data_IF_129180057623
#
_entry.id   IF_129180057623
#
_cell.length_a   1.000
_cell.length_b   1.000
_cell.length_c   1.000
_cell.angle_alpha   90.00
_cell.angle_beta   90.00
_cell.angle_gamma   90.00
#
_symmetry.space_group_name_H-M   'P 1'
#
loop_
_entity.id
_entity.type
_entity.pdbx_description
1 polymer ?
#
# COMPACT_ATOMS: atom_id res chain seq x y z
N UNK A 1 -19.27 -29.86 13.59
CA UNK A 1 -20.80 -29.39 12.55
C UNK A 1 -20.96 -27.72 12.49
N UNK A 2 -20.93 -27.26 13.89
CA UNK A 2 -20.90 -25.57 13.88
C UNK A 2 -19.93 -25.18 13.49
N UNK A 3 -18.43 -25.52 13.66
CA UNK A 3 -17.12 -24.27 13.54
C UNK A 3 -17.02 -24.62 12.21
N UNK A 4 -17.38 -25.47 11.21
CA UNK A 4 -17.13 -25.98 9.45
C UNK A 4 -18.27 -25.38 8.97
N UNK A 5 -19.40 -24.58 9.42
CA UNK A 5 -20.33 -24.44 8.55
C UNK A 5 -19.88 -22.84 8.73
N UNK A 6 -19.62 -22.18 10.07
CA UNK A 6 -18.90 -20.88 10.74
C UNK A 6 -17.35 -21.04 9.38
N UNK A 7 -17.05 -21.57 9.41
CA UNK A 7 -15.54 -21.58 8.33
C UNK A 7 -16.25 -21.25 6.94
N UNK A 8 -16.86 -21.75 6.24
CA UNK A 8 -17.28 -21.71 5.32
C UNK A 8 -18.16 -20.15 4.76
N UNK A 9 -18.51 -19.99 5.72
CA UNK A 9 -19.07 -18.74 5.39
C UNK A 9 -18.35 -17.72 5.40
N UNK A 10 -16.74 -17.29 6.44
CA UNK A 10 -15.97 -16.56 6.55
C UNK A 10 -15.58 -16.31 5.00
N UNK A 11 -15.07 -17.94 4.67
CA UNK A 11 -14.60 -17.91 3.30
C UNK A 11 -15.02 -17.67 2.21
N UNK A 12 -16.34 -17.71 1.94
CA UNK A 12 -17.39 -17.05 0.90
C UNK A 12 -16.86 -15.09 0.82
N UNK A 13 -17.04 -14.98 2.20
CA UNK A 13 -17.25 -13.37 2.63
C UNK A 13 -15.54 -13.21 2.36
N UNK A 14 -14.81 -13.91 2.39
CA UNK A 14 -13.04 -13.48 1.97
C UNK A 14 -13.14 -13.37 0.61
N UNK A 15 -13.36 -14.47 0.01
CA UNK A 15 -13.29 -14.74 -1.60
C UNK A 15 -14.55 -13.45 -2.11
N UNK A 16 -15.83 -13.13 -1.53
CA UNK A 16 -16.04 -12.26 -2.49
C UNK A 16 -15.79 -10.76 -2.52
N UNK A 17 -15.34 -10.23 -1.35
CA UNK A 17 -14.58 -9.16 -1.08
C UNK A 17 -12.90 -9.35 -1.52
N UNK A 18 -12.36 -10.00 -1.99
CA UNK A 18 -11.39 -10.16 -2.72
C UNK A 18 -11.60 -9.62 -4.26
N UNK A 19 -12.31 -10.75 -4.50
CA UNK A 19 -13.35 -10.39 -6.18
C UNK A 19 -13.62 -9.32 -6.35
N UNK A 20 -14.38 -8.35 -5.60
CA UNK A 20 -14.88 -6.81 -5.65
C UNK A 20 -13.67 -6.18 -5.96
N UNK A 21 -12.90 -6.19 -5.02
CA UNK A 21 -11.60 -5.31 -4.67
C UNK A 21 -10.90 -5.96 -6.13
N UNK A 22 -10.38 -7.06 -6.55
CA UNK A 22 -9.75 -7.25 -7.66
C UNK A 22 -10.30 -7.09 -8.82
N UNK A 23 -11.74 -6.33 -9.06
CA UNK A 23 -12.80 -6.12 -9.96
C UNK A 23 -12.09 -5.08 -10.49
N UNK A 24 -11.75 -3.75 -8.90
CA UNK A 24 -12.20 -1.88 -9.19
C UNK A 24 -10.72 -2.22 -8.57
N UNK A 25 -9.16 -2.80 -9.00
CA UNK A 25 -8.32 -2.08 -8.13
C UNK A 25 -7.70 -0.30 -8.23
N UNK A 26 -7.54 -0.07 -7.48
CA UNK A 26 -7.05 1.78 -6.85
C UNK A 26 -6.19 1.77 -7.13
N UNK A 27 -4.82 2.36 -8.07
CA UNK A 27 -3.66 2.69 -7.77
C UNK A 27 -3.06 3.73 -6.64
N UNK A 28 -2.25 3.63 -5.69
CA UNK A 28 -1.36 4.31 -4.78
C UNK A 28 -2.85 5.15 -3.71
N UNK A 29 -2.31 6.57 -3.57
CA UNK A 29 -3.02 7.00 -2.85
C UNK A 29 -4.20 7.75 -3.46
N UNK A 30 -4.82 6.79 -4.77
CA UNK A 30 -6.28 6.98 -5.38
C UNK A 30 -7.47 5.76 -4.88
N UNK A 31 -7.01 5.08 -3.50
CA UNK A 31 -8.07 3.61 -2.75
C UNK A 31 -9.38 4.50 -2.20
N UNK A 32 -10.11 5.47 -3.29
CA UNK A 32 -11.16 5.61 -2.37
C UNK A 32 -12.41 4.98 -2.60
N UNK A 33 -12.50 3.89 -3.54
CA UNK A 33 -13.77 3.42 -3.16
C UNK A 33 -13.63 2.23 -2.03
N UNK A 34 -12.26 1.92 -2.31
CA UNK A 34 -12.17 0.67 -0.78
C UNK A 34 -12.13 1.16 0.38
N UNK A 35 -11.53 2.58 0.56
CA UNK A 35 -11.48 3.63 1.86
C UNK A 35 -13.30 3.64 2.04
N UNK A 36 -13.88 4.10 1.32
CA UNK A 36 -15.50 4.17 1.29
C UNK A 36 -16.17 2.41 1.61
N UNK A 37 -15.89 1.73 1.58
CA UNK A 37 -16.68 0.34 1.48
C UNK A 37 -16.11 -0.39 2.61
N UNK A 38 -14.44 -0.23 2.76
CA UNK A 38 -14.23 -0.96 4.27
C UNK A 38 -14.39 0.11 5.75
N UNK A 39 -14.77 1.21 5.07
CA UNK A 39 -14.94 2.35 6.33
C UNK A 39 -16.61 2.05 6.69
N UNK A 40 -17.33 2.07 5.44
CA UNK A 40 -18.94 1.66 5.84
C UNK A 40 -19.08 0.29 6.39
N UNK A 41 -18.33 -0.78 6.37
CA UNK A 41 -18.12 -1.87 6.60
C UNK A 41 -18.28 -1.95 7.92
N UNK A 42 -17.26 -0.92 8.25
CA UNK A 42 -16.64 -1.03 9.90
C UNK A 42 -17.32 -0.39 10.91
N UNK A 43 -17.58 0.89 10.15
CA UNK A 43 -18.65 1.10 11.14
C UNK A 43 -20.23 0.75 11.82
N UNK A 44 -20.45 0.06 10.72
CA UNK A 44 -21.69 -1.16 10.73
C UNK A 44 -21.50 -2.31 11.97
N UNK A 45 -19.92 -2.55 11.87
CA UNK A 45 -19.60 -3.43 12.80
C UNK A 45 -19.34 -3.20 14.08
N UNK A 46 -19.33 -1.51 14.51
CA UNK A 46 -19.19 -1.25 15.21
C UNK A 46 -17.97 -0.54 16.12
N UNK A 47 -17.23 -0.41 14.97
CA UNK A 47 -15.59 0.21 15.37
C UNK A 47 -15.73 2.03 15.39
N UNK A 48 -14.97 2.42 15.84
CA UNK A 48 -14.69 4.04 15.43
C UNK A 48 -13.65 4.14 14.57
N UNK A 49 -13.74 4.79 13.36
CA UNK A 49 -13.42 4.67 11.90
C UNK A 49 -13.13 5.87 12.00
N UNK A 50 -11.83 6.33 11.01
CA UNK A 50 -11.09 7.43 10.91
C UNK A 50 -10.38 7.20 9.42
N UNK A 51 -10.70 7.90 8.59
CA UNK A 51 -10.29 8.02 7.34
C UNK A 51 -9.43 9.40 5.94
N UNK A 52 -8.45 8.59 5.34
CA UNK A 52 -8.36 9.99 5.14
C UNK A 52 -7.07 10.82 5.48
N UNK A 53 -7.89 12.15 5.40
CA UNK A 53 -7.35 13.30 6.10
C UNK A 53 -6.71 13.26 7.38
N UNK A 54 -7.89 12.40 8.25
CA UNK A 54 -7.77 12.54 9.32
C UNK A 54 -6.77 11.64 10.22
N UNK A 55 -5.96 10.81 8.88
CA UNK A 55 -4.78 9.76 9.55
C UNK A 55 -3.70 9.82 8.65
N UNK A 56 -3.24 10.92 8.06
CA UNK A 56 -2.57 10.97 6.95
C UNK A 56 -2.14 12.43 7.48
N UNK A 57 -0.91 12.62 7.61
CA UNK A 57 0.44 13.75 7.37
C UNK A 57 0.69 14.72 5.79
N UNK A 58 -0.53 15.63 5.60
CA UNK A 58 -0.47 16.14 4.22
C UNK A 58 1.25 16.65 3.79
N UNK A 59 1.89 17.22 4.81
CA UNK A 59 3.47 17.20 4.53
C UNK A 59 4.74 15.82 4.62
N UNK A 60 4.03 14.85 4.77
CA UNK A 60 4.79 13.83 4.55
C UNK A 60 4.53 12.91 3.65
N UNK A 61 3.12 13.44 2.87
CA UNK A 61 2.95 12.35 1.14
C UNK A 61 4.07 12.67 0.54
N UNK A 62 4.67 11.59 0.03
CA UNK A 62 5.62 11.14 -1.13
C UNK A 62 5.12 10.96 -2.22
N UNK A 63 5.02 11.65 -3.14
CA UNK A 63 4.76 11.49 -4.59
C UNK A 63 2.90 11.61 -5.01
N UNK A 64 2.57 12.68 -4.25
CA UNK A 64 1.17 12.64 -4.23
C UNK A 64 0.17 12.57 -5.86
N UNK A 65 -0.49 12.28 -5.79
CA UNK A 65 -1.42 12.15 -6.99
C UNK A 65 -1.54 14.07 -7.48
N UNK A 66 -1.97 13.86 -8.87
CA UNK A 66 -2.55 15.22 -9.53
C UNK A 66 -4.05 15.47 -8.95
N UNK A 67 -4.61 16.60 -9.10
CA UNK A 67 -5.81 17.30 -8.42
C UNK A 67 -6.92 16.06 -9.70
N UNK A 68 -6.18 16.24 -11.08
CA UNK A 68 -7.04 15.62 -12.49
C UNK A 68 -7.02 13.84 -11.59
N UNK A 69 -5.98 13.43 -11.19
CA UNK A 69 -5.93 12.35 -10.99
C UNK A 69 -7.38 11.93 -9.76
N UNK A 70 -7.22 12.69 -8.94
CA UNK A 70 -8.06 12.79 -7.49
C UNK A 70 -9.79 12.79 -7.88
N UNK A 71 -9.87 13.64 -8.47
CA UNK A 71 -11.38 14.21 -9.20
C UNK A 71 -11.82 13.13 -9.91
N UNK A 72 -10.82 12.39 -11.28
CA UNK A 72 -11.45 11.44 -12.05
C UNK A 72 -11.25 10.11 -10.84
N UNK A 73 -10.93 9.89 -9.63
CA UNK A 73 -11.03 8.23 -8.96
C UNK A 73 -11.94 8.66 -7.57
N UNK A 74 -12.68 9.91 -7.27
CA UNK A 74 -13.54 10.43 -6.72
C UNK A 74 -14.79 10.05 -7.61
N UNK A 75 -14.78 10.78 -8.72
CA UNK A 75 -16.05 10.17 -9.56
C UNK A 75 -16.24 8.76 -9.77
N UNK A 76 -15.44 8.20 -10.48
CA UNK A 76 -15.73 6.61 -10.44
C UNK A 76 -15.99 5.59 -8.75
N UNK A 77 -15.34 6.31 -7.42
CA UNK A 77 -15.57 5.34 -6.25
C UNK A 77 -17.09 5.90 -5.67
N UNK A 78 -17.79 7.54 -6.22
CA UNK A 78 -18.77 7.36 -5.63
C UNK A 78 -19.68 6.91 -6.60
N UNK A 79 -19.82 6.62 -8.22
CA UNK A 79 -20.62 5.57 -8.42
C UNK A 79 -20.31 4.28 -8.10
N UNK A 80 -19.20 3.66 -8.41
CA UNK A 80 -19.27 2.24 -7.67
C UNK A 80 -19.90 2.00 -6.22
N UNK A 81 -19.35 2.87 -5.27
CA UNK A 81 -20.04 2.61 -3.72
C UNK A 81 -21.76 2.77 -3.78
N UNK A 82 -22.36 3.74 -4.21
CA UNK A 82 -23.86 3.58 -4.72
C UNK A 82 -24.14 2.05 -5.70
N UNK A 83 -23.62 1.44 -6.60
CA UNK A 83 -23.88 0.54 -7.30
C UNK A 83 -23.65 -0.70 -6.20
N UNK A 84 -22.79 -0.56 -5.04
CA UNK A 84 -22.63 -1.94 -3.97
C UNK A 84 -23.57 -1.42 -3.30
N UNK A 85 -24.28 -0.78 -2.92
CA UNK A 85 -25.89 -0.73 -2.16
C UNK A 85 -24.99 0.34 -0.67
N UNK A 86 -24.55 1.45 -1.05
CA UNK A 86 -23.86 2.64 0.17
C UNK A 86 -24.81 3.30 -0.37
N UNK A 87 -25.68 4.02 0.40
CA UNK A 87 -26.46 5.47 0.34
C UNK A 87 -25.69 6.68 -0.13
N UNK A 88 -26.71 7.53 -0.91
CA UNK A 88 -25.88 8.69 -1.38
C UNK A 88 -25.17 9.58 -0.14
N UNK A 89 -26.38 9.33 0.34
CA UNK A 89 -26.11 10.33 1.86
C UNK A 89 -24.46 9.73 2.78
N UNK A 90 -24.68 8.34 2.79
CA UNK A 90 -23.30 7.69 3.79
C UNK A 90 -22.32 8.19 2.26
N UNK A 91 -22.12 7.85 0.84
CA UNK A 91 -21.26 8.43 0.24
C UNK A 91 -20.79 9.72 0.28
N UNK A 92 -21.38 10.76 0.45
CA UNK A 92 -20.93 12.12 0.72
C UNK A 92 -20.23 12.11 2.07
N UNK A 93 -20.71 11.84 2.86
CA UNK A 93 -20.23 11.66 4.31
C UNK A 93 -18.81 11.11 4.41
N UNK A 94 -18.50 10.15 3.73
CA UNK A 94 -17.46 9.63 3.84
C UNK A 94 -16.44 10.38 2.99
N UNK A 95 -16.85 10.70 1.87
CA UNK A 95 -16.07 11.99 0.36
C UNK A 95 -15.48 13.05 1.34
N UNK A 96 -16.60 13.70 2.60
CA UNK A 96 -16.21 15.49 3.02
C UNK A 96 -15.27 15.05 4.29
N UNK A 97 -15.21 13.83 4.36
CA UNK A 97 -14.32 13.18 5.82
C UNK A 97 -13.13 12.81 5.44
N UNK A 98 -12.63 12.08 4.11
CA UNK A 98 -11.35 12.14 3.36
C UNK A 98 -10.75 13.01 2.82
N UNK A 99 -11.57 13.95 2.63
CA UNK A 99 -10.82 15.43 2.02
C UNK A 99 -9.64 14.71 1.34
N UNK A 100 -10.20 14.28 0.28
CA UNK A 100 -8.96 14.45 -1.16
C UNK A 100 -8.14 13.06 -0.84
N UNK A 101 -8.20 12.32 0.48
CA UNK A 101 -6.78 11.49 0.77
C UNK A 101 -7.47 10.20 1.23
N UNK A 102 -6.73 9.03 1.33
CA UNK A 102 -7.40 7.34 0.62
C UNK A 102 -6.93 7.08 2.33
N UNK A 103 -7.09 5.61 2.49
CA UNK A 103 -6.80 4.92 3.72
C UNK A 103 -8.04 5.33 5.34
N UNK A 104 -7.56 3.76 5.81
CA UNK A 104 -8.77 3.51 7.00
C UNK A 104 -8.05 3.24 8.20
N UNK A 105 -8.30 3.89 9.34
CA UNK A 105 -8.07 3.45 11.03
C UNK A 105 -9.37 2.87 11.70
N UNK A 106 -9.52 1.80 11.66
CA UNK A 106 -10.92 1.16 12.58
C UNK A 106 -10.22 0.76 14.09
N UNK A 107 -10.98 1.45 14.89
CA UNK A 107 -10.68 0.85 16.11
C UNK A 107 -11.76 0.43 17.06
N UNK A 108 -11.69 -0.37 17.86
CA UNK A 108 -12.54 -1.50 18.73
C UNK A 108 -11.81 -1.64 19.59
N UNK A 109 -12.75 -0.55 20.64
CA UNK A 109 -11.81 -0.59 22.43
C UNK A 109 -13.43 -1.72 22.77
N UNK A 110 -12.63 -2.59 23.52
CA UNK A 110 -13.88 -3.80 24.26
C UNK A 110 -13.99 -3.00 25.93
N UNK A 111 -13.50 -2.24 25.98
CA UNK A 111 -13.61 -1.72 27.71
C UNK A 111 -12.91 -2.84 28.54
N UNK A 112 -12.02 -4.22 28.26
CA UNK A 112 -11.90 -5.11 28.94
C UNK A 112 -10.46 -5.19 28.77
N UNK A 113 -9.83 -5.26 29.77
CA UNK A 113 -8.21 -5.13 30.34
C UNK A 113 -7.62 -6.16 29.19
N UNK A 114 -6.72 -6.26 28.47
CA UNK A 114 -5.98 -6.76 27.70
C UNK A 114 -5.14 -5.99 26.67
N UNK A 115 -4.50 -6.39 25.65
CA UNK A 115 -3.31 -6.15 24.82
C UNK A 115 -3.96 -5.18 23.79
N UNK A 116 -3.11 -3.84 23.36
CA UNK A 116 -3.56 -3.15 21.96
C UNK A 116 -3.07 -3.68 21.12
N UNK A 117 -3.92 -4.31 20.33
CA UNK A 117 -3.13 -5.41 18.92
C UNK A 117 -3.72 -4.92 17.45
N UNK A 118 -2.29 -4.20 16.98
CA UNK A 118 -2.60 -3.57 15.70
C UNK A 118 -2.46 -4.51 14.45
N UNK A 119 -3.38 -4.79 13.23
CA UNK A 119 -3.13 -4.77 12.32
C UNK A 119 -3.34 -4.12 10.81
N UNK A 120 -2.03 -4.59 9.82
CA UNK A 120 -2.06 -3.93 8.78
C UNK A 120 -2.30 -4.42 7.50
N UNK A 121 -2.82 -3.52 6.73
CA UNK A 121 -3.35 -4.46 5.59
C UNK A 121 -2.82 -3.04 4.42
N UNK A 122 -2.23 -3.49 3.29
CA UNK A 122 -2.15 -2.58 2.19
C UNK A 122 -3.07 -2.73 1.17
N UNK A 123 -3.58 -1.52 0.62
CA UNK A 123 -4.60 -1.18 -0.44
C UNK A 123 -4.10 -1.35 -1.88
N UNK A 124 -3.58 -0.38 -2.02
CA UNK A 124 -3.03 -0.19 -3.48
C UNK A 124 -2.71 -1.07 -4.66
N UNK A 125 -2.99 -1.01 -6.00
CA UNK A 125 -2.78 -1.66 -7.03
C UNK A 125 -1.63 -0.94 -7.87
N UNK A 126 -0.76 -1.63 -8.62
CA UNK A 126 -0.25 -1.83 -9.26
C UNK A 126 -0.20 -0.80 -10.70
N UNK A 127 0.38 -0.32 -11.49
CA UNK A 127 -0.21 0.25 -12.62
C UNK A 127 0.44 -0.70 -13.97
N UNK A 128 -0.16 -1.86 -13.65
CA UNK A 128 0.36 -2.72 -14.47
C UNK A 128 -0.53 -3.85 -15.55
N UNK A 129 -0.87 -4.47 -16.38
CA UNK A 129 -1.48 -4.38 -16.94
C UNK A 129 -1.95 -6.08 -16.64
N UNK A 130 -3.11 -7.04 -16.58
CA UNK A 130 -3.84 -7.79 -15.84
C UNK A 130 -3.55 -8.95 -17.21
N UNK A 131 -2.96 -10.24 -16.87
CA UNK A 131 -2.95 -10.74 -18.10
C UNK A 131 -4.13 -11.82 -18.48
N UNK A 132 -4.45 -11.40 -19.93
CA UNK A 132 -5.61 -12.23 -20.47
C UNK A 132 -5.89 -13.83 -20.14
N UNK A 133 -4.15 -14.44 -19.91
CA UNK A 133 -4.19 -15.94 -20.29
C UNK A 133 -5.93 -16.77 -19.72
N UNK A 134 -5.98 -17.58 -20.63
CA UNK A 134 -6.94 -18.30 -20.28
C UNK A 134 -7.34 -18.95 -18.95
N UNK A 135 -5.73 -19.74 -18.91
CA UNK A 135 -6.04 -20.28 -17.22
C UNK A 135 -6.35 -19.90 -15.92
N UNK A 136 -6.18 -18.12 -16.02
CA UNK A 136 -5.82 -18.02 -14.90
C UNK A 136 -7.57 -17.89 -14.51
N UNK A 137 -7.48 -18.00 -12.94
CA UNK A 137 -9.00 -17.69 -12.36
C UNK A 137 -9.83 -16.25 -12.70
N UNK A 138 -9.39 -15.25 -12.48
CA UNK A 138 -9.56 -14.09 -12.90
C UNK A 138 -10.13 -14.35 -14.30
N UNK A 139 -9.80 -15.19 -15.08
CA UNK A 139 -10.46 -15.15 -16.56
C UNK A 139 -11.33 -16.09 -16.69
N UNK A 140 -11.24 -16.74 -15.85
CA UNK A 140 -12.54 -18.14 -16.03
C UNK A 140 -13.91 -17.73 -15.12
N UNK A 141 -13.25 -17.24 -13.59
CA UNK A 141 -14.56 -16.69 -13.37
C UNK A 141 -14.94 -15.24 -13.76
N UNK A 142 -14.43 -14.61 -14.42
CA UNK A 142 -14.93 -13.27 -14.89
C UNK A 142 -14.76 -12.24 -13.77
N UNK A 143 -13.81 -12.18 -13.26
CA UNK A 143 -13.64 -10.78 -12.14
C UNK A 143 -12.14 -10.23 -12.42
N UNK A 144 -11.87 -9.94 -13.88
CA UNK A 144 -10.47 -9.32 -14.33
C UNK A 144 -10.85 -7.87 -13.87
N UNK A 145 -9.31 -7.01 -14.17
CA UNK A 145 -9.98 -5.67 -13.50
C UNK A 145 -10.35 -4.65 -14.57
N UNK A 146 -11.34 -4.00 -14.39
CA UNK A 146 -12.35 -3.43 -15.20
C UNK A 146 -11.92 -1.74 -15.31
N UNK A 147 -10.25 -1.68 -14.85
CA UNK A 147 -9.32 -0.66 -15.81
C UNK A 147 -8.36 -0.80 -16.01
N UNK A 148 -8.46 -0.73 -17.58
CA UNK A 148 -6.93 -0.86 -18.60
C UNK A 148 -6.12 -0.54 -17.84
N UNK A 149 -4.98 -1.25 -17.51
CA UNK A 149 -3.11 -1.03 -17.36
C UNK A 149 -3.28 -1.45 -15.75
N UNK A 150 -4.17 -1.16 -14.94
CA UNK A 150 -4.10 -1.38 -13.53
C UNK A 150 -4.60 -2.67 -13.16
N UNK A 151 -3.92 -3.00 -11.94
CA UNK A 151 -4.44 -4.78 -11.15
C UNK A 151 -3.99 -5.06 -10.22
N UNK A 152 -3.96 -5.87 -9.20
CA UNK A 152 -3.79 -6.17 -7.75
C UNK A 152 -2.73 -7.24 -8.68
N UNK A 153 -1.62 -7.07 -8.58
CA UNK A 153 -0.53 -7.90 -8.95
C UNK A 153 0.08 -8.34 -7.75
N UNK A 154 0.14 -7.40 -6.95
CA UNK A 154 1.04 -7.82 -5.83
C UNK A 154 -0.41 -8.53 -4.52
N UNK A 155 -1.29 -8.78 -4.82
CA UNK A 155 -2.34 -9.05 -3.54
C UNK A 155 -2.49 -8.39 -2.60
N UNK A 156 -2.82 -7.16 -2.82
CA UNK A 156 -3.59 -6.17 -1.64
C UNK A 156 -4.95 -6.50 -1.82
N UNK A 157 -5.71 -6.79 -3.15
CA UNK A 157 -6.86 -7.41 -2.79
C UNK A 157 -7.18 -8.59 -1.77
N UNK A 158 -6.17 -9.23 -2.15
CA UNK A 158 -6.08 -10.36 -0.66
C UNK A 158 -6.05 -9.42 0.58
N UNK A 159 -5.13 -8.96 0.57
CA UNK A 159 -4.79 -7.96 1.93
C UNK A 159 -6.02 -7.31 2.80
N UNK A 160 -6.89 -6.20 1.55
CA UNK A 160 -7.87 -5.99 1.97
C UNK A 160 -9.24 -6.46 2.62
N UNK A 161 -9.58 -7.81 1.91
CA UNK A 161 -10.08 -8.47 1.75
C UNK A 161 -10.32 -9.79 3.16
N UNK A 162 -9.03 -9.84 3.70
CA UNK A 162 -8.38 -10.36 4.88
C UNK A 162 -8.90 -9.64 6.05
N UNK A 163 -8.39 -8.41 5.85
CA UNK A 163 -8.29 -7.83 7.35
C UNK A 163 -9.81 -7.31 7.21
N UNK A 164 -10.58 -6.51 6.59
CA UNK A 164 -11.98 -6.43 6.62
C UNK A 164 -12.65 -7.70 7.18
N UNK A 165 -12.80 -8.56 6.78
CA UNK A 165 -13.27 -10.19 7.10
C UNK A 165 -13.27 -10.17 8.55
N UNK A 166 -11.43 -10.00 9.01
CA UNK A 166 -11.06 -10.47 10.45
C UNK A 166 -11.81 -9.52 11.17
N UNK A 167 -11.76 -7.89 10.70
CA UNK A 167 -12.05 -7.00 11.80
C UNK A 167 -14.08 -7.50 11.90
N UNK A 168 -15.00 -8.07 10.89
CA UNK A 168 -15.83 -7.93 11.00
C UNK A 168 -15.90 -9.00 12.24
N UNK A 169 -15.22 -10.48 11.75
CA UNK A 169 -15.16 -11.17 12.70
C UNK A 169 -14.95 -11.34 14.12
N UNK A 170 -14.05 -10.29 14.44
CA UNK A 170 -13.53 -9.89 15.65
C UNK A 170 -14.66 -9.03 16.47
N UNK A 171 -15.47 -8.30 15.32
CA UNK A 171 -16.70 -7.41 15.83
C UNK A 171 -17.88 -8.18 16.53
N UNK A 172 -17.76 -9.40 15.82
CA UNK A 172 -18.78 -10.23 15.70
C UNK A 172 -18.54 -10.89 17.37
N UNK A 173 -17.60 -12.13 17.66
CA UNK A 173 -16.95 -12.19 18.30
C UNK A 173 -17.39 -11.53 19.64
N UNK A 174 -16.81 -10.30 19.89
CA UNK A 174 -17.15 -9.42 20.77
C UNK A 174 -18.51 -9.00 21.20
N UNK A 175 -19.29 -9.02 20.24
CA UNK A 175 -20.98 -8.97 20.06
C UNK A 175 -21.42 -10.45 21.07
N UNK A 176 -20.91 -11.32 20.64
CA UNK A 176 -21.26 -12.66 21.07
C UNK A 176 -21.14 -12.51 23.11
N UNK A 177 -19.66 -12.29 23.22
CA UNK A 177 -19.25 -12.57 24.42
C UNK A 177 -19.83 -11.33 25.58
N UNK A 178 -20.41 -10.31 24.45
CA UNK A 178 -21.12 -9.20 25.94
C UNK A 178 -22.87 -9.86 25.87
N UNK A 179 -22.87 -10.44 25.08
CA UNK A 179 -24.92 -10.98 25.18
C UNK A 179 -24.13 -12.39 25.93
N UNK A 180 -23.60 -13.07 26.10
CA UNK A 180 -23.45 -14.19 27.25
C UNK A 180 -23.41 -13.68 28.49
N UNK A 181 -22.14 -12.95 28.60
CA UNK A 181 -22.10 -12.28 29.79
C UNK A 181 -23.78 -11.73 30.55
N UNK A 182 -24.30 -11.24 29.23
CA UNK A 182 -25.72 -10.80 30.43
C UNK A 182 -26.52 -11.70 30.64
N UNK A 183 -27.02 -13.10 29.79
CA UNK A 183 -27.44 -14.61 30.09
C UNK A 183 -26.75 -14.91 31.20
N UNK A 184 -25.33 -14.80 31.37
CA UNK A 184 -24.98 -15.53 32.84
C UNK A 184 -25.24 -15.33 34.05
N UNK A 185 -25.72 -13.70 34.06
CA UNK A 185 -26.40 -13.51 35.65
C UNK A 185 -27.44 -14.24 35.88
N UNK A 186 -27.99 -15.22 35.28
CA UNK A 186 -29.23 -15.64 35.90
C UNK A 186 -29.21 -17.32 35.63
N UNK A 187 -27.66 -18.08 35.65
CA UNK A 187 -27.67 -19.19 35.87
C UNK A 187 -26.23 -19.82 35.97
N UNK A 188 -26.28 -20.37 37.11
CA UNK A 188 -24.93 -20.98 37.89
C UNK A 188 -24.60 -21.94 36.76
N UNK A 189 -23.63 -22.56 36.36
CA UNK A 189 -23.42 -23.74 35.88
C UNK A 189 -21.61 -23.73 35.60
N UNK A 190 -20.46 -23.99 36.43
CA UNK A 190 -19.25 -23.90 37.27
C UNK A 190 -18.35 -24.88 35.44
N UNK A 191 -19.05 -25.54 34.66
CA UNK A 191 -18.37 -26.53 34.17
C UNK A 191 -18.32 -25.65 32.77
N UNK A 192 -19.21 -25.25 32.33
CA UNK A 192 -19.58 -24.42 31.18
C UNK A 192 -18.30 -23.12 30.27
N UNK A 193 -17.89 -22.79 31.90
CA UNK A 193 -16.80 -21.62 32.23
C UNK A 193 -15.58 -22.16 31.61
N UNK A 194 -15.48 -23.29 31.69
CA UNK A 194 -13.99 -23.54 31.37
C UNK A 194 -13.62 -23.69 29.95
N UNK A 195 -14.45 -24.88 29.21
CA UNK A 195 -14.55 -24.40 27.81
C UNK A 195 -15.01 -23.21 26.90
N UNK A 196 -15.31 -22.07 27.20
CA UNK A 196 -15.83 -21.03 26.92
C UNK A 196 -14.62 -20.16 26.72
N UNK A 197 -13.59 -20.37 27.55
CA UNK A 197 -12.52 -19.19 27.98
C UNK A 197 -11.71 -18.92 26.73
N UNK A 198 -12.20 -19.99 25.48
CA UNK A 198 -10.86 -20.03 24.55
C UNK A 198 -10.70 -18.58 23.70
N UNK A 199 -11.79 -17.94 23.52
CA UNK A 199 -11.37 -16.30 22.72
C UNK A 199 -12.32 -15.91 23.12
N UNK A 200 -11.99 -14.93 24.55
CA UNK A 200 -12.75 -13.73 24.77
C UNK A 200 -12.18 -12.79 24.18
N UNK A 201 -12.78 -12.03 23.13
CA UNK A 201 -12.01 -10.72 22.42
C UNK A 201 -12.03 -9.47 23.95
N UNK A 202 -10.48 -9.03 24.12
CA UNK A 202 -10.21 -8.31 25.02
C UNK A 202 -9.52 -7.14 24.66
N UNK A 203 -9.42 -6.37 25.12
CA UNK A 203 -8.32 -4.92 24.60
C UNK A 203 -8.66 -4.40 24.06
N UNK A 204 -7.65 -4.05 22.91
CA UNK A 204 -7.93 -2.62 22.13
C UNK A 204 -7.62 -2.90 20.84
N UNK A 205 -8.38 -3.17 20.03
CA UNK A 205 -8.08 -3.67 17.93
C UNK A 205 -7.94 -2.36 17.31
N UNK A 206 -6.87 -2.59 16.49
CA UNK A 206 -6.51 -1.58 15.56
C UNK A 206 -6.79 -2.11 14.19
N UNK A 207 -7.37 -1.54 13.06
CA UNK A 207 -7.37 -1.89 12.08
C UNK A 207 -6.52 -1.08 11.19
N UNK A 208 -5.41 -1.28 10.49
CA UNK A 208 -5.01 0.32 9.52
C UNK A 208 -5.11 -0.21 7.77
N UNK A 209 -5.87 -0.12 7.23
CA UNK A 209 -5.91 0.03 6.28
C UNK A 209 -4.74 0.90 5.23
N UNK A 210 -3.72 1.21 5.00
CA UNK A 210 -2.59 1.89 4.17
C UNK A 210 -2.60 1.67 2.47
N UNK A 211 -2.85 3.31 2.03
CA UNK A 211 -2.79 2.91 1.02
C UNK A 211 -1.24 3.35 0.58
N UNK A 212 -1.16 3.46 -0.97
CA UNK A 212 0.60 3.34 -1.43
C UNK A 212 1.21 2.91 -0.61
N UNK A 213 1.35 1.81 -0.25
CA UNK A 213 2.60 0.90 -0.33
C UNK A 213 3.50 0.51 -1.17
N UNK A 214 3.10 0.47 -2.35
CA UNK A 214 3.69 0.58 -3.70
C UNK A 214 4.52 2.07 -3.94
N UNK A 215 5.69 1.49 -3.79
CA UNK A 215 6.94 2.87 -4.13
C UNK A 215 7.38 3.02 -2.17
N UNK A 216 6.49 2.24 -1.52
CA UNK A 216 6.98 2.64 0.19
C UNK A 216 6.76 4.22 0.43
N UNK A 217 5.29 4.68 -0.20
CA UNK A 217 4.79 5.52 0.35
C UNK A 217 4.01 5.98 1.47
N UNK A 218 3.45 5.10 1.52
CA UNK A 218 2.06 5.47 2.60
C UNK A 218 2.67 5.60 3.76
N UNK A 219 3.26 4.54 4.57
CA UNK A 219 3.72 4.63 5.59
C UNK A 219 4.30 5.36 6.61
N UNK A 220 4.60 6.34 6.13
CA UNK A 220 5.42 7.33 6.66
C UNK A 220 4.24 8.22 7.07
N UNK A 221 3.57 8.87 6.16
CA UNK A 221 2.64 9.52 6.29
C UNK A 221 1.68 9.74 7.84
N UNK A 222 1.68 8.19 7.76
CA UNK A 222 0.08 7.77 8.90
C UNK A 222 1.12 7.79 10.06
N UNK A 223 2.55 8.11 10.35
CA UNK A 223 3.48 7.49 11.69
C UNK A 223 3.34 8.69 12.30
N UNK A 224 3.22 10.05 11.77
CA UNK A 224 3.51 10.86 12.70
C UNK A 224 2.17 11.99 12.86
N UNK A 225 0.97 12.17 12.18
CA UNK A 225 0.14 12.55 12.35
C UNK A 225 -1.17 11.82 13.28
N UNK A 226 -1.44 10.26 13.71
CA UNK A 226 -2.51 9.63 13.88
C UNK A 226 -1.42 9.29 15.52
N UNK A 227 -1.85 9.65 16.51
CA UNK A 227 -1.34 8.85 17.67
C UNK A 227 -2.37 7.67 18.93
N UNK A 228 -1.79 6.47 17.75
CA UNK A 228 -2.47 5.35 18.14
C UNK A 228 -2.17 5.03 19.39
N UNK A 229 -1.82 5.40 20.40
CA UNK A 229 -0.95 5.41 21.87
C UNK A 229 -0.49 4.18 21.84
N UNK A 230 -0.16 3.44 22.64
CA UNK A 230 0.37 2.32 22.92
C UNK A 230 -0.06 1.50 22.11
N UNK A 231 0.76 0.90 21.29
CA UNK A 231 0.57 -0.60 21.00
C UNK A 231 1.32 -1.75 21.32
N UNK A 232 0.91 -2.68 21.89
CA UNK A 232 1.46 -3.80 22.89
C UNK A 232 1.80 -4.83 21.19
N UNK A 233 1.16 -5.02 20.34
CA UNK A 233 1.34 -5.95 18.95
C UNK A 233 1.21 -5.36 17.96
N UNK A 234 1.94 -5.63 16.88
CA UNK A 234 1.49 -5.22 15.63
C UNK A 234 1.44 -6.59 14.39
N UNK A 235 0.74 -6.55 14.10
CA UNK A 235 0.78 -7.83 13.10
C UNK A 235 1.07 -6.98 11.39
N UNK A 236 1.48 -7.73 10.45
CA UNK A 236 1.40 -7.53 9.05
C UNK A 236 1.90 -9.02 8.54
N UNK A 237 1.06 -9.15 7.19
CA UNK A 237 0.61 -9.83 6.36
C UNK A 237 1.38 -9.39 4.87
N UNK A 238 1.38 -10.52 4.33
CA UNK A 238 1.51 -10.55 2.77
C UNK A 238 1.09 -11.85 2.26
N UNK A 239 0.38 -11.78 1.08
CA UNK A 239 0.12 -12.78 0.19
C UNK A 239 1.34 -12.77 -0.71
N UNK A 240 1.49 -14.52 -1.25
CA UNK A 240 2.29 -14.77 -1.67
C UNK A 240 3.81 -15.43 -1.77
N UNK A 241 4.45 -15.41 -2.41
CA UNK A 241 6.41 -16.27 -2.73
C UNK A 241 6.38 -17.60 -1.73
N UNK A 242 5.09 -17.92 -0.97
CA UNK A 242 5.28 -19.63 -0.24
C UNK A 242 4.15 -20.56 -1.01
N UNK A 243 4.43 -21.69 -1.38
CA UNK A 243 3.79 -23.06 -1.38
C UNK A 243 1.74 -22.80 -0.92
N UNK A 244 0.90 -23.40 -1.58
CA UNK A 244 -0.41 -23.14 -1.25
C UNK A 244 -0.57 -23.97 0.13
N UNK A 245 -1.41 -23.68 0.83
CA UNK A 245 -1.41 -23.97 1.92
C UNK A 245 -0.39 -23.52 3.19
N UNK A 246 0.23 -22.95 2.80
CA UNK A 246 1.88 -22.43 3.58
C UNK A 246 1.43 -21.37 4.20
N UNK A 247 1.82 -21.17 5.68
CA UNK A 247 1.53 -20.09 6.74
C UNK A 247 3.18 -19.78 7.01
N UNK A 248 3.59 -18.58 6.63
CA UNK A 248 5.39 -18.53 7.02
C UNK A 248 5.17 -17.68 8.39
N UNK A 249 5.17 -17.96 9.20
CA UNK A 249 5.16 -16.82 10.41
C UNK A 249 6.94 -16.53 10.74
N UNK A 250 7.27 -15.21 11.02
CA UNK A 250 7.78 -13.92 11.31
C UNK A 250 9.28 -13.91 10.30
N UNK A 251 8.96 -13.79 8.93
CA UNK A 251 9.52 -13.63 7.92
C UNK A 251 10.61 -12.06 8.24
N UNK A 252 11.78 -13.17 7.65
CA UNK A 252 13.22 -11.95 8.08
C UNK A 252 13.81 -11.38 6.64
N UNK A 253 14.64 -11.31 6.72
CA UNK A 253 15.20 -10.39 5.45
C UNK A 253 14.90 -8.69 4.61
N UNK A 254 13.80 -8.45 4.64
CA UNK A 254 13.06 -7.19 4.00
C UNK A 254 14.54 -6.21 4.04
N UNK A 255 15.16 -5.78 3.18
CA UNK A 255 15.84 -4.72 2.61
C UNK A 255 14.97 -3.43 2.76
N UNK A 256 16.15 -2.70 3.48
CA UNK A 256 15.88 -0.80 3.46
C UNK A 256 15.97 -0.78 2.33
N UNK A 257 14.91 0.19 1.74
CA UNK A 257 14.82 0.85 0.26
C UNK A 257 14.76 2.59 0.08
N UNK A 258 15.66 3.26 -0.95
CA UNK A 258 15.43 4.36 -0.85
C UNK A 258 15.44 4.40 -2.77
N UNK A 259 14.31 5.41 -2.79
CA UNK A 259 13.52 5.51 -4.30
C UNK A 259 13.54 7.05 -4.49
N UNK A 260 14.57 7.45 -5.71
CA UNK A 260 14.28 8.55 -5.74
C UNK A 260 14.35 8.68 -7.86
N UNK A 261 14.10 10.11 -7.92
CA UNK A 261 14.09 10.58 -9.26
C UNK A 261 15.26 11.76 -9.53
N UNK A 262 15.88 11.33 -10.68
CA UNK A 262 17.30 12.27 -10.97
C UNK A 262 16.77 13.11 -12.49
N UNK A 263 16.40 14.32 -12.12
CA UNK A 263 16.44 15.12 -13.29
C UNK A 263 17.54 15.86 -13.75
N UNK A 264 18.28 15.39 -14.96
CA UNK A 264 19.51 16.45 -15.62
C UNK A 264 18.91 17.68 -16.50
N UNK A 265 19.30 19.04 -16.33
CA UNK A 265 19.03 19.75 -17.19
C UNK A 265 20.54 20.69 -17.52
N UNK A 266 20.71 20.18 -19.01
CA UNK A 266 21.71 20.79 -19.66
C UNK A 266 21.17 22.07 -20.66
N UNK A 267 21.68 21.76 -21.77
CA UNK A 267 21.53 23.09 -22.78
C UNK A 267 21.24 22.35 -24.08
N UNK A 268 20.59 22.36 -24.79
CA UNK A 268 20.09 22.35 -26.74
C UNK A 268 21.32 23.23 -27.53
N UNK A 269 21.76 22.24 -28.39
CA UNK A 269 21.97 22.86 -29.55
C UNK A 269 22.17 22.22 -30.50
N UNK A 270 22.53 22.58 -32.21
CA UNK A 270 22.02 22.23 -33.23
C UNK A 270 23.77 21.20 -33.27
N UNK A 271 23.45 19.80 -32.98
CA UNK A 271 24.61 18.72 -33.33
C UNK A 271 25.49 18.84 -34.37
N UNK A 272 25.24 19.05 -35.13
CA UNK A 272 26.04 18.95 -36.59
C UNK A 272 27.03 20.62 -36.57
N UNK A 273 25.78 22.01 -36.36
CA UNK A 273 26.40 22.85 -36.63
C UNK A 273 27.12 23.50 -35.53
N UNK A 274 27.05 23.42 -34.10
CA UNK A 274 27.07 24.11 -32.95
C UNK A 274 27.05 23.21 -31.72
N UNK A 275 27.51 21.86 -31.64
CA UNK A 275 28.01 21.16 -30.87
C UNK A 275 28.15 21.82 -29.64
N UNK A 276 29.45 22.07 -29.44
CA UNK A 276 30.14 22.71 -28.55
C UNK A 276 29.49 23.88 -27.81
N UNK A 277 28.40 24.77 -28.04
CA UNK A 277 27.54 25.52 -27.52
C UNK A 277 26.47 24.41 -26.43
N UNK A 278 26.35 23.26 -26.79
CA UNK A 278 25.64 22.06 -25.57
C UNK A 278 25.99 21.90 -24.58
N UNK A 279 25.34 21.22 -23.74
CA UNK A 279 25.57 20.46 -22.76
C UNK A 279 24.41 19.37 -22.71
N UNK A 280 25.12 17.90 -22.80
CA UNK A 280 24.51 17.27 -22.96
C UNK A 280 24.25 16.00 -21.57
N UNK A 281 22.58 16.53 -21.61
CA UNK A 281 21.75 15.78 -20.57
C UNK A 281 21.73 14.55 -20.56
N UNK A 282 22.03 13.26 -21.78
CA UNK A 282 21.73 12.20 -22.25
C UNK A 282 23.00 11.65 -21.96
N UNK A 283 23.90 12.45 -22.00
CA UNK A 283 25.27 12.11 -21.61
C UNK A 283 25.57 11.78 -19.86
N UNK A 284 25.14 12.83 -19.53
CA UNK A 284 25.71 12.35 -18.08
C UNK A 284 24.18 11.83 -17.59
N UNK A 285 23.33 11.58 -17.82
CA UNK A 285 22.34 10.37 -17.43
C UNK A 285 23.28 8.94 -17.47
N UNK A 286 23.47 8.82 -18.69
CA UNK A 286 23.81 7.68 -18.86
C UNK A 286 25.73 7.42 -18.37
N UNK A 287 26.26 8.29 -18.13
CA UNK A 287 27.28 8.19 -17.21
C UNK A 287 26.88 7.48 -16.10
N UNK A 288 26.51 8.67 -15.40
CA UNK A 288 25.93 8.32 -13.91
C UNK A 288 25.14 6.59 -13.81
N UNK A 289 24.27 5.99 -14.88
CA UNK A 289 23.75 4.83 -14.67
C UNK A 289 24.95 3.60 -15.00
N UNK A 290 25.95 4.15 -15.67
CA UNK A 290 27.35 2.97 -15.72
C UNK A 290 27.61 2.97 -14.52
N UNK A 291 28.40 4.26 -13.98
CA UNK A 291 29.10 4.13 -12.50
C UNK A 291 28.48 3.97 -11.52
N UNK A 292 26.71 4.30 -11.51
CA UNK A 292 26.03 3.51 -10.41
C UNK A 292 26.21 1.95 -10.51
N UNK A 293 26.32 1.53 -11.49
CA UNK A 293 26.83 -0.21 -11.46
C UNK A 293 28.24 -0.45 -11.09
N UNK A 294 29.16 0.42 -11.06
CA UNK A 294 30.34 0.01 -11.18
C UNK A 294 31.08 0.75 -9.81
N UNK A 295 30.58 1.21 -9.12
CA UNK A 295 31.33 1.25 -7.71
C UNK A 295 31.21 -0.04 -6.74
N UNK A 296 32.09 -0.06 -5.78
CA UNK A 296 32.11 -1.03 -4.89
C UNK A 296 30.69 -1.36 -4.19
N UNK A 297 30.79 -2.56 -4.17
CA UNK A 297 29.43 -2.83 -3.19
C UNK A 297 29.97 -2.94 -1.87
N UNK A 298 29.41 -3.31 -0.42
CA UNK A 298 30.02 -3.26 0.95
C UNK A 298 30.06 -4.82 1.23
N UNK A 299 30.52 -5.56 1.18
CA UNK A 299 30.61 -7.43 2.13
C UNK A 299 30.20 -7.36 3.12
N UNK A 300 29.79 -6.60 4.00
CA UNK A 300 29.09 -6.65 5.17
C UNK A 300 27.84 -6.90 5.10
N UNK A 301 27.29 -6.95 4.18
CA UNK A 301 25.51 -7.40 3.85
C UNK A 301 24.98 -7.53 2.16
N UNK A 302 23.92 -8.01 2.30
CA UNK A 302 22.93 -7.67 0.91
C UNK A 302 22.92 -5.89 0.46
N UNK A 303 23.43 -6.00 -0.90
CA UNK A 303 22.99 -4.62 -1.42
C UNK A 303 22.63 -4.60 -2.60
N UNK A 304 21.20 -3.44 -3.36
CA UNK A 304 21.10 -3.49 -4.42
C UNK A 304 21.02 -2.24 -4.60
N UNK A 305 21.08 -2.32 -6.12
CA UNK A 305 20.84 -0.83 -7.19
C UNK A 305 20.29 -1.42 -8.02
N UNK A 306 19.14 -0.39 -8.77
CA UNK A 306 18.59 -0.34 -10.30
C UNK A 306 18.17 1.08 -10.54
N UNK A 307 18.65 1.49 -11.57
CA UNK A 307 17.96 2.25 -12.78
C UNK A 307 17.57 2.07 -13.84
N UNK A 308 16.01 1.97 -12.84
CA UNK A 308 14.73 1.13 -13.59
C UNK A 308 14.09 1.91 -15.06
N UNK A 309 14.62 2.92 -14.76
CA UNK A 309 13.66 3.70 -16.14
C UNK A 309 14.95 5.14 -16.56
N UNK A 310 15.15 5.47 -17.75
CA UNK A 310 16.13 6.77 -18.07
C UNK A 310 15.60 7.11 -19.36
N UNK A 311 14.82 8.19 -19.58
CA UNK A 311 14.49 8.73 -20.71
C UNK A 311 15.07 9.97 -20.76
N UNK A 312 15.53 10.16 -22.36
CA UNK A 312 16.17 11.35 -22.15
C UNK A 312 16.36 11.72 -24.19
N UNK A 313 16.40 13.22 -24.21
CA UNK A 313 16.90 13.70 -25.81
C UNK A 313 15.48 13.61 -26.47
N UNK A 314 15.23 14.76 -27.16
CA UNK A 314 14.28 14.88 -28.44
C UNK A 314 14.35 14.51 -29.86
N UNK A 315 15.73 14.75 -30.48
CA UNK A 315 15.59 14.72 -31.82
C UNK A 315 17.18 14.02 -32.13
N UNK A 316 16.97 13.47 -33.28
CA UNK A 316 18.94 13.33 -33.57
C UNK A 316 19.56 13.73 -34.03
N UNK A 317 19.29 15.33 -34.07
CA UNK A 317 20.17 16.42 -34.87
C UNK A 317 20.28 17.55 -33.45
N UNK A 318 19.72 17.44 -32.49
CA UNK A 318 19.67 18.29 -31.09
C UNK A 318 20.96 17.48 -30.15
N UNK A 319 21.69 18.31 -29.65
CA UNK A 319 21.84 17.80 -28.17
C UNK A 319 20.76 17.61 -27.51
N UNK A 320 21.04 17.08 -26.60
CA UNK A 320 19.65 16.56 -25.44
C UNK A 320 19.88 17.74 -24.38
N UNK A 321 19.20 18.34 -24.31
CA UNK A 321 18.77 19.13 -23.18
C UNK A 321 18.18 18.63 -21.33
N UNK A 322 17.83 17.60 -21.92
CA UNK A 322 16.63 16.84 -20.47
C UNK A 322 16.95 15.11 -20.36
N UNK A 323 17.08 14.90 -19.23
CA UNK A 323 17.43 13.14 -19.21
C UNK A 323 16.27 13.47 -17.53
N UNK A 324 15.68 12.14 -17.17
CA UNK A 324 15.06 11.66 -16.31
C UNK A 324 15.77 10.38 -15.77
N UNK A 325 15.66 10.07 -14.99
CA UNK A 325 15.83 8.99 -14.48
C UNK A 325 15.21 8.47 -13.32
N UNK A 326 15.01 6.94 -12.81
CA UNK A 326 14.30 6.69 -11.81
C UNK A 326 15.05 5.43 -11.43
N UNK A 327 15.26 5.22 -9.88
CA UNK A 327 16.38 4.75 -9.57
C UNK A 327 16.04 4.19 -7.93
N UNK A 328 16.27 3.29 -7.62
CA UNK A 328 16.24 2.54 -6.51
C UNK A 328 17.70 1.73 -5.80
N UNK A 329 17.49 2.08 -4.50
CA UNK A 329 18.93 1.34 -3.73
C UNK A 329 18.25 0.79 -3.02
N UNK A 330 18.92 -0.63 -2.16
CA UNK A 330 18.45 -1.30 -1.09
C UNK A 330 19.98 -1.84 -0.41
N UNK A 331 19.35 -1.73 0.87
CA UNK A 331 20.68 -2.60 1.73
C UNK A 331 19.55 -3.28 2.89
N UNK A 332 20.64 -4.82 3.55
CA UNK A 332 20.74 -5.56 4.17
C UNK A 332 19.95 -4.67 5.46
N UNK A 333 20.23 -3.62 6.26
CA UNK A 333 20.68 -2.70 7.05
C UNK A 333 20.51 -1.15 6.60
N UNK A 334 19.28 -0.51 7.15
CA UNK A 334 19.48 1.14 7.13
C UNK A 334 20.63 1.76 6.79
N UNK A 335 21.55 1.17 7.24
CA UNK A 335 23.21 1.85 7.37
C UNK A 335 24.25 1.44 5.89
N UNK A 336 23.90 0.32 5.47
CA UNK A 336 23.95 0.03 3.71
C UNK A 336 23.35 0.36 2.91
N UNK A 337 21.63 0.55 2.95
CA UNK A 337 20.93 1.50 2.29
C UNK A 337 21.40 2.73 1.92
N UNK A 338 21.56 3.76 2.83
CA UNK A 338 22.47 4.90 3.42
C UNK A 338 23.47 4.75 2.38
N UNK A 339 24.49 4.23 2.83
CA UNK A 339 26.06 3.90 1.54
C UNK A 339 25.56 4.48 0.51
N UNK A 340 24.45 3.22 -0.25
CA UNK A 340 24.18 2.57 -1.63
C UNK A 340 23.52 4.06 -2.29
N UNK A 341 22.91 5.03 -1.54
CA UNK A 341 22.01 6.16 -1.35
C UNK A 341 23.26 7.41 -1.88
N UNK A 342 24.17 7.43 -0.93
CA UNK A 342 25.14 8.48 -0.75
C UNK A 342 26.32 7.89 -2.41
N UNK A 343 26.46 6.79 -2.57
CA UNK A 343 27.72 6.12 -3.76
C UNK A 343 26.59 7.01 -5.10
N UNK A 344 25.45 6.28 -4.93
CA UNK A 344 24.22 6.85 -5.97
C UNK A 344 24.69 8.29 -6.53
N UNK A 345 24.02 9.20 -5.15
CA UNK A 345 24.31 10.52 -5.58
C UNK A 345 25.66 11.51 -5.61
N UNK A 346 26.97 10.79 -5.27
CA UNK A 346 28.15 10.91 -5.86
C UNK A 346 28.32 10.71 -7.29
N UNK A 347 27.93 9.24 -7.47
CA UNK A 347 28.02 9.42 -9.36
C UNK A 347 27.36 10.39 -9.97
N UNK A 348 25.80 10.61 -9.49
CA UNK A 348 25.37 12.12 -10.07
C UNK A 348 25.47 12.69 -10.25
N UNK A 349 26.39 13.16 -9.28
CA UNK A 349 27.09 14.83 -8.89
C UNK A 349 28.16 14.67 -9.89
N UNK A 350 29.20 13.86 -10.24
CA UNK A 350 30.22 13.51 -10.77
C UNK A 350 29.49 13.65 -12.46
N UNK A 351 29.08 12.60 -12.88
CA UNK A 351 28.20 12.76 -14.16
C UNK A 351 27.92 14.05 -14.78
N UNK A 352 27.36 14.77 -13.64
CA UNK A 352 26.54 16.31 -13.90
C UNK A 352 27.88 17.62 -13.93
N UNK A 353 29.24 17.01 -13.19
CA UNK A 353 30.07 18.37 -13.84
C UNK A 353 30.87 17.73 -15.15
N UNK A 354 31.01 16.41 -15.32
CA UNK A 354 31.29 15.77 -16.84
C UNK A 354 31.23 16.91 -17.38
N UNK A 355 29.64 16.92 -17.50
CA UNK A 355 28.88 17.25 -18.91
C UNK A 355 28.33 18.70 -18.62
N UNK A 356 28.66 19.12 -17.52
CA UNK A 356 28.33 20.54 -17.39
C UNK A 356 26.85 20.86 -17.09
N UNK A 357 25.94 19.93 -16.59
CA UNK A 357 24.60 19.98 -16.48
C UNK A 357 24.09 20.16 -15.14
N UNK A 358 23.18 20.40 -14.45
CA UNK A 358 22.35 20.44 -13.71
C UNK A 358 21.82 19.88 -13.12
N UNK A 359 21.14 19.12 -12.14
CA UNK A 359 20.75 17.98 -11.48
C UNK A 359 19.75 18.33 -10.38
#
# INVERSE_FOLDING_TARGET
MKVVIERDIWEKKVIAYRRLFHRYPEPGWLTFFATIFIAEHLEKAGFEVYVGREILNEEELMDPPTETEITLWEQRAVKLAEVQGISEEKVAVWMARMNHRTGVVAILDTKRKGKTKAFRFDMDALTVAESMDADRVPVKEQFLSKYQGISHACGHDGHMALGLAFAEYVAEQYSKSVKNAGEVSNQKSTQRLQDEIQTEVCGRYIFIFQPAEEGVRGAFAFRHQWNFGKIDELYCCHIGFAPEDTFVAGAKGFLATSKFDVTFTGKSAHAGLAPERGRNALLAAAKATMDMQAFPRPETGITRLNVGKLEAGEARNTIPAHAKMIVETRGEKGELNTYMKEQAFSCIEQAAKTYGVTY
#
